data_IF_137238309360
#
_entry.id   IF_137238309360
#
_cell.length_a   1.000
_cell.length_b   1.000
_cell.length_c   1.000
_cell.angle_alpha   90.00
_cell.angle_beta   90.00
_cell.angle_gamma   90.00
#
_symmetry.space_group_name_H-M   'P 1'
#
loop_
_entity.id
_entity.type
_entity.pdbx_description
1 polymer ?
#
# COMPACT_ATOMS: atom_id res chain seq x y z
N UNK A 1 -36.62 -4.28 11.06
CA UNK A 1 -35.57 -4.09 10.61
C UNK A 1 -36.14 -4.37 8.99
N UNK A 2 -35.54 -3.07 8.32
CA UNK A 2 -35.63 -3.52 6.80
C UNK A 2 -34.37 -3.74 6.74
N UNK A 3 -34.66 -4.60 5.92
CA UNK A 3 -33.35 -5.63 5.15
C UNK A 3 -33.20 -5.00 3.98
N UNK A 4 -32.19 -4.28 3.89
CA UNK A 4 -31.28 -3.19 3.42
C UNK A 4 -31.00 -4.65 2.27
N UNK A 5 -31.15 -4.71 0.90
CA UNK A 5 -30.72 -5.98 -0.11
C UNK A 5 -29.04 -5.76 -0.05
N UNK A 6 -28.48 -6.95 -0.42
CA UNK A 6 -27.57 -7.05 -0.29
C UNK A 6 -26.83 -5.69 -1.13
N UNK A 7 -25.93 -4.87 -0.38
CA UNK A 7 -25.78 -3.85 -0.73
C UNK A 7 -24.20 -4.29 -1.43
N UNK A 8 -23.81 -3.44 -2.79
CA UNK A 8 -22.62 -3.92 -3.66
C UNK A 8 -21.80 -3.51 -2.85
N UNK A 9 -20.54 -4.90 -2.94
CA UNK A 9 -19.08 -4.45 -2.02
C UNK A 9 -18.30 -3.28 -2.85
N UNK A 10 -18.10 -1.94 -2.05
CA UNK A 10 -16.63 -1.25 -2.78
C UNK A 10 -15.33 -2.25 -3.24
N UNK A 11 -15.07 -2.70 -3.73
CA UNK A 11 -14.05 -3.39 -4.24
C UNK A 11 -13.02 -2.14 -4.34
N UNK A 12 -13.14 -1.47 -4.72
CA UNK A 12 -12.53 -0.49 -4.90
C UNK A 12 -11.35 -0.03 -3.25
N UNK A 13 -12.31 0.00 -2.05
CA UNK A 13 -12.04 0.55 -0.81
C UNK A 13 -11.02 -1.03 0.13
N UNK A 14 -11.45 -2.09 -0.67
CA UNK A 14 -10.94 -3.26 -0.23
C UNK A 14 -9.58 -3.26 -0.85
N UNK A 15 -9.70 -2.77 -2.12
CA UNK A 15 -8.20 -3.37 -2.28
C UNK A 15 -7.08 -1.82 -2.45
N UNK A 16 -7.65 -1.00 -2.10
CA UNK A 16 -7.35 0.26 -1.75
C UNK A 16 -6.53 -0.01 0.11
N UNK A 17 -7.43 -0.22 0.47
CA UNK A 17 -7.21 -1.01 2.28
C UNK A 17 -6.36 -1.99 2.19
N UNK A 18 -6.17 -3.29 1.32
CA UNK A 18 -4.85 -4.38 1.03
C UNK A 18 -3.41 -3.86 0.67
N UNK A 19 -3.92 -3.39 -0.45
CA UNK A 19 -2.30 -2.63 -0.81
C UNK A 19 -1.33 -2.11 -0.35
N UNK A 20 -1.47 -1.51 0.75
CA UNK A 20 -0.38 -1.11 1.60
C UNK A 20 0.44 -2.52 2.32
N UNK A 21 -0.39 -3.63 2.85
CA UNK A 21 -0.20 -4.98 3.43
C UNK A 21 0.54 -5.68 2.11
N UNK A 22 -0.12 -5.36 1.10
CA UNK A 22 0.94 -6.54 -0.27
C UNK A 22 2.09 -5.80 -0.38
N UNK A 23 1.84 -4.42 -0.36
CA UNK A 23 3.91 -3.87 -0.84
C UNK A 23 4.65 -4.20 0.74
N UNK A 24 3.99 -4.40 1.95
CA UNK A 24 4.72 -4.33 3.15
C UNK A 24 5.08 -6.07 2.92
N UNK A 25 4.16 -7.42 2.53
CA UNK A 25 4.69 -8.14 2.60
C UNK A 25 5.92 -8.45 1.63
N UNK A 26 5.83 -7.53 0.62
CA UNK A 26 6.54 -7.91 -0.97
C UNK A 26 7.91 -7.39 -0.33
N UNK A 27 8.17 -5.97 0.26
CA UNK A 27 9.21 -5.74 0.68
C UNK A 27 9.52 -6.42 2.46
N UNK A 28 8.97 -7.24 2.77
CA UNK A 28 9.62 -8.01 4.00
C UNK A 28 10.67 -9.29 3.12
N UNK A 29 9.72 -9.92 2.44
CA UNK A 29 10.22 -11.05 1.33
C UNK A 29 11.80 -10.94 0.58
N UNK A 30 11.62 -9.27 0.37
CA UNK A 30 12.70 -8.76 -0.21
C UNK A 30 13.97 -8.75 0.70
N UNK A 31 13.89 -7.84 1.92
CA UNK A 31 14.72 -7.61 2.86
C UNK A 31 15.34 -8.67 3.58
N UNK A 32 14.30 -9.55 3.85
CA UNK A 32 14.87 -10.94 4.67
C UNK A 32 15.70 -11.95 3.38
N UNK A 33 15.32 -11.77 2.07
CA UNK A 33 16.35 -13.03 1.36
C UNK A 33 17.44 -12.20 0.72
N UNK A 34 17.82 -11.03 0.97
CA UNK A 34 18.74 -9.70 0.71
C UNK A 34 19.80 -9.88 1.80
N UNK A 35 19.85 -10.79 2.64
CA UNK A 35 20.65 -10.63 4.22
C UNK A 35 22.03 -9.80 3.77
N UNK A 36 21.72 -8.70 3.82
CA UNK A 36 22.12 -7.17 4.05
C UNK A 36 22.88 -7.02 2.61
N UNK A 37 22.46 -7.62 1.39
CA UNK A 37 22.95 -7.33 0.16
C UNK A 37 22.02 -6.71 -0.57
N UNK A 38 21.93 -4.69 0.13
CA UNK A 38 20.45 -4.01 -0.78
C UNK A 38 21.34 -3.28 -1.76
N UNK A 39 22.52 -3.65 -2.40
CA UNK A 39 22.95 -3.21 -3.80
C UNK A 39 22.49 -3.72 -4.72
N UNK A 40 22.55 -5.13 -4.89
CA UNK A 40 21.82 -6.15 -5.83
C UNK A 40 20.22 -5.62 -6.38
N UNK A 41 20.82 -5.56 -7.76
CA UNK A 41 19.63 -5.24 -8.90
C UNK A 41 18.62 -5.75 -8.64
N UNK A 42 17.97 -7.08 -8.20
CA UNK A 42 16.91 -7.00 -7.85
C UNK A 42 16.25 -6.64 -6.74
N UNK A 43 16.88 -6.50 -5.33
CA UNK A 43 16.48 -5.72 -4.00
C UNK A 43 16.30 -4.19 -4.87
N UNK A 44 17.14 -3.36 -5.55
CA UNK A 44 16.79 -2.33 -5.91
C UNK A 44 15.50 -1.95 -7.17
N UNK A 45 15.79 -2.96 -7.86
CA UNK A 45 14.18 -2.99 -8.71
C UNK A 45 13.06 -2.83 -7.73
N UNK A 46 13.11 -3.93 -6.90
CA UNK A 46 11.58 -3.87 -6.24
C UNK A 46 11.54 -3.33 -5.10
N UNK A 47 12.40 -2.72 -4.53
CA UNK A 47 12.66 -1.69 -3.68
C UNK A 47 11.75 -0.03 -4.21
N UNK A 48 12.71 0.34 -5.50
CA UNK A 48 12.66 1.46 -5.75
C UNK A 48 11.38 1.36 -6.49
N UNK A 49 11.08 0.51 -7.47
CA UNK A 49 10.05 0.63 -8.64
C UNK A 49 8.33 -0.25 -8.23
N UNK A 50 8.68 -1.39 -7.91
CA UNK A 50 7.46 -2.41 -7.37
C UNK A 50 6.79 -1.71 -5.86
N UNK A 51 7.51 -1.53 -5.30
CA UNK A 51 6.95 -1.19 -3.81
C UNK A 51 6.19 0.16 -4.03
N UNK A 52 6.91 1.42 -4.75
CA UNK A 52 6.12 2.72 -4.98
C UNK A 52 4.56 2.03 -5.90
N UNK A 53 5.35 1.32 -6.99
CA UNK A 53 4.03 1.35 -7.66
C UNK A 53 2.86 0.79 -6.98
N UNK A 54 3.05 -0.29 -6.27
CA UNK A 54 1.41 -1.00 -5.42
C UNK A 54 1.17 -0.05 -4.90
N UNK A 55 2.06 0.72 -3.66
CA UNK A 55 1.68 1.88 -2.89
C UNK A 55 0.69 3.06 -3.42
N UNK A 56 1.46 3.08 -4.97
CA UNK A 56 0.45 4.59 -5.80
C UNK A 56 -0.77 3.80 -6.36
N UNK A 57 -0.90 2.87 -6.41
CA UNK A 57 -2.14 1.98 -6.95
C UNK A 57 -2.92 1.45 -5.71
N UNK A 58 -2.58 1.50 -4.42
CA UNK A 58 -3.09 1.25 -2.91
C UNK A 58 -3.81 3.28 -2.95
N UNK A 59 -3.46 3.74 -2.85
CA UNK A 59 -3.88 5.27 -2.55
C UNK A 59 -4.46 5.20 -3.72
N UNK A 60 -4.48 5.18 -5.22
CA UNK A 60 -4.96 5.67 -6.12
C UNK A 60 -6.65 5.02 -5.95
N UNK A 61 -6.64 3.70 -5.95
CA UNK A 61 -8.25 2.94 -5.33
C UNK A 61 -8.72 3.66 -4.00
N UNK A 62 -7.75 4.24 -2.91
CA UNK A 62 -8.44 4.73 -1.82
C UNK A 62 -9.00 5.29 -1.99
N UNK A 63 -8.30 6.88 -2.90
CA UNK A 63 -9.27 7.61 -3.57
C UNK A 63 -10.07 7.72 -4.40
N UNK A 64 -10.44 7.25 -5.64
CA UNK A 64 -11.62 6.78 -5.97
C UNK A 64 -12.82 6.01 -5.41
N UNK A 65 -12.39 5.14 -4.46
CA UNK A 65 -13.23 4.42 -3.75
C UNK A 65 -14.52 6.00 -2.89
N UNK A 66 -13.62 7.03 -2.47
CA UNK A 66 -14.03 7.83 -1.76
C UNK A 66 -15.68 8.24 -2.10
N UNK A 67 -15.77 8.72 -3.60
CA UNK A 67 -17.22 8.97 -4.13
C UNK A 67 -18.27 7.84 -3.81
N UNK A 68 -17.49 6.28 -3.81
CA UNK A 68 -18.74 5.39 -3.74
C UNK A 68 -19.53 4.96 -2.60
N UNK A 69 -18.73 5.82 -1.22
CA UNK A 69 -18.95 5.64 -0.14
C UNK A 69 -20.22 6.16 0.50
N UNK A 70 -21.00 6.78 -0.20
CA UNK A 70 -22.64 7.25 0.02
C UNK A 70 -23.65 5.96 -0.23
N UNK A 71 -23.28 5.40 -1.70
CA UNK A 71 -23.77 4.11 -2.42
C UNK A 71 -23.63 2.83 -1.57
N UNK A 72 -22.62 2.90 -1.27
CA UNK A 72 -21.94 1.57 -0.86
C UNK A 72 -21.83 1.01 0.90
N UNK A 73 -21.80 2.35 1.78
CA UNK A 73 -21.70 2.34 2.87
C UNK A 73 -20.44 1.98 3.74
N UNK A 74 -19.25 1.82 2.95
CA UNK A 74 -18.15 0.97 2.99
C UNK A 74 -16.96 2.05 3.44
N UNK A 75 -17.47 3.29 4.21
CA UNK A 75 -16.98 4.27 4.98
C UNK A 75 -15.35 3.94 5.60
N UNK A 76 -15.13 2.82 6.38
CA UNK A 76 -13.93 2.60 7.02
C UNK A 76 -13.35 1.69 6.47
N UNK A 77 -13.13 0.86 5.20
CA UNK A 77 -12.45 0.46 4.43
C UNK A 77 -11.66 1.67 4.09
N UNK A 78 -12.27 2.68 2.98
CA UNK A 78 -12.07 3.91 2.43
C UNK A 78 -10.84 4.74 3.08
N UNK A 79 -11.96 5.00 4.12
CA UNK A 79 -10.54 6.17 5.21
C UNK A 79 -9.35 5.07 5.72
N UNK A 80 -9.74 4.26 6.37
CA UNK A 80 -8.37 3.50 6.86
C UNK A 80 -7.66 3.48 5.58
N UNK A 81 -8.54 2.84 4.00
CA UNK A 81 -7.45 2.78 3.23
C UNK A 81 -6.42 3.81 3.20
N UNK A 82 -7.14 4.87 3.34
CA UNK A 82 -6.24 6.52 2.39
C UNK A 82 -5.22 6.23 3.21
N UNK A 83 -5.45 6.05 4.74
CA UNK A 83 -4.64 6.82 5.95
C UNK A 83 -3.60 5.61 6.19
N UNK A 84 -4.12 4.47 5.60
CA UNK A 84 -2.57 3.46 5.46
C UNK A 84 -1.80 3.25 4.67
N UNK A 85 -2.62 3.56 3.45
CA UNK A 85 -1.05 3.95 2.19
C UNK A 85 -0.68 5.60 2.23
N UNK A 86 -0.88 6.26 2.70
CA UNK A 86 -0.37 7.33 3.08
C UNK A 86 0.50 7.05 4.13
N UNK A 87 0.53 6.07 5.81
CA UNK A 87 1.70 5.65 6.59
C UNK A 87 2.28 4.85 6.12
N UNK A 88 1.78 3.79 5.11
CA UNK A 88 3.13 2.91 4.52
C UNK A 88 3.61 4.09 3.46
N UNK A 89 3.45 5.10 2.83
CA UNK A 89 4.05 5.53 2.09
C UNK A 89 5.48 6.02 2.80
N UNK A 90 4.38 7.01 3.72
CA UNK A 90 5.59 7.62 4.61
C UNK A 90 6.98 7.08 5.29
N UNK A 91 6.62 5.71 5.71
CA UNK A 91 7.21 4.47 6.25
C UNK A 91 8.70 4.49 5.01
N UNK A 92 7.63 4.51 3.66
CA UNK A 92 8.68 3.87 3.09
C UNK A 92 9.95 4.70 2.35
N UNK A 93 9.45 6.40 2.17
CA UNK A 93 9.85 7.14 1.86
C UNK A 93 11.31 7.38 2.98
N UNK A 94 10.96 7.26 3.98
CA UNK A 94 12.00 6.73 4.98
C UNK A 94 12.88 5.54 5.02
N UNK A 95 12.23 5.13 5.11
CA UNK A 95 13.22 3.25 4.64
C UNK A 95 14.29 3.42 3.23
N UNK A 96 13.75 4.79 1.75
CA UNK A 96 14.57 4.66 0.93
C UNK A 96 15.99 6.08 1.11
N UNK A 97 15.41 6.58 1.99
CA UNK A 97 16.38 7.82 2.05
C UNK A 97 17.19 7.08 2.83
N UNK A 98 16.80 6.32 3.78
CA UNK A 98 17.96 5.24 4.93
C UNK A 98 18.54 4.44 3.61
N UNK A 99 18.23 3.27 2.77
CA UNK A 99 18.70 2.84 1.92
C UNK A 99 19.63 3.67 0.74
N UNK A 100 19.31 4.52 0.62
CA UNK A 100 19.93 5.07 -0.97
C UNK A 100 20.86 6.45 -0.42
N UNK A 101 20.97 6.87 1.03
CA UNK A 101 21.91 7.35 1.21
C UNK A 101 22.72 7.86 2.33
N UNK A 102 22.85 6.28 3.05
CA UNK A 102 23.46 6.37 4.40
C UNK A 102 24.28 5.65 3.51
N UNK A 103 26.01 5.92 4.28
CA UNK A 103 27.26 5.22 3.63
C UNK A 103 27.45 4.16 4.00
N UNK A 104 26.78 2.96 4.51
CA UNK A 104 26.56 1.52 4.71
C UNK A 104 26.13 0.59 4.54
N UNK A 105 25.43 1.28 3.30
CA UNK A 105 24.57 0.45 1.88
C UNK A 105 25.19 0.17 0.92
#
# INVERSE_FOLDING_TARGET
MKYHGFRKTNHLAIAGFLMPFAAAAIASVYVLNAKGDFVSFRFRFCFVVLIPLVLGLGLFFSVKSIPQIRDRNDKDYAYSGLVLNLFFIALYLVSAFYILFSPNT
#
